data_IF_109493668307
#
_entry.id   IF_109493668307
#
_cell.length_a   1.000
_cell.length_b   1.000
_cell.length_c   1.000
_cell.angle_alpha   90.00
_cell.angle_beta   90.00
_cell.angle_gamma   90.00
#
_symmetry.space_group_name_H-M   'P 1'
#
loop_
_entity.id
_entity.type
_entity.pdbx_description
1 polymer ?
#
# COMPACT_ATOMS: atom_id res chain seq x y z
N UNK A 1 -10.52 45.32 -12.06
CA UNK A 1 -10.18 45.00 -10.18
C UNK A 1 -9.28 43.63 -11.02
N UNK A 2 -8.00 43.60 -10.89
CA UNK A 2 -6.86 43.45 -11.47
C UNK A 2 -6.24 42.16 -10.89
N UNK A 3 -6.06 40.57 -10.95
CA UNK A 3 -5.53 40.12 -9.65
C UNK A 3 -4.47 40.01 -10.28
N UNK A 4 -3.12 39.62 -8.94
CA UNK A 4 -1.76 39.72 -9.53
C UNK A 4 -0.97 38.34 -9.51
N UNK A 5 0.21 38.80 -10.38
CA UNK A 5 0.59 37.47 -11.50
C UNK A 5 1.05 36.09 -10.74
N UNK A 6 1.30 36.03 -9.27
CA UNK A 6 1.88 34.97 -8.82
C UNK A 6 0.54 34.28 -8.71
N UNK A 7 -0.73 34.55 -8.65
CA UNK A 7 -1.75 33.81 -8.55
C UNK A 7 -2.26 32.99 -9.52
N UNK A 8 -1.66 33.60 -10.87
CA UNK A 8 -2.16 33.02 -12.23
C UNK A 8 -1.21 31.56 -12.01
N UNK A 9 0.21 31.96 -11.93
CA UNK A 9 0.96 30.54 -11.70
C UNK A 9 0.87 29.14 -10.80
N UNK A 10 -0.04 29.75 -9.89
CA UNK A 10 -0.51 28.31 -9.06
C UNK A 10 -1.88 28.00 -9.16
N UNK A 11 -2.61 28.38 -10.02
CA UNK A 11 -3.49 27.77 -10.67
C UNK A 11 -2.91 27.14 -11.79
N UNK A 12 -2.37 27.49 -12.89
CA UNK A 12 -2.09 26.74 -13.89
C UNK A 12 -1.15 25.60 -13.52
N UNK A 13 -0.20 25.43 -12.37
CA UNK A 13 0.47 24.20 -12.23
C UNK A 13 -0.22 23.41 -11.58
N UNK A 14 -1.47 23.86 -10.76
CA UNK A 14 -2.33 22.55 -10.13
C UNK A 14 -3.54 22.08 -11.30
N UNK A 15 -3.32 22.62 -12.48
CA UNK A 15 -4.16 21.66 -13.20
C UNK A 15 -3.50 21.12 -13.93
N UNK A 16 -2.51 20.96 -14.26
CA UNK A 16 -0.89 20.03 -15.35
C UNK A 16 -1.26 18.73 -13.88
N UNK A 17 -1.42 18.30 -13.20
CA UNK A 17 -1.05 17.03 -12.42
C UNK A 17 -2.49 16.42 -12.42
N UNK A 18 -3.74 16.58 -13.09
CA UNK A 18 -4.90 15.59 -12.90
C UNK A 18 -5.13 14.79 -13.99
N UNK A 19 -4.08 14.67 -15.16
CA UNK A 19 -4.44 14.14 -16.64
C UNK A 19 -4.13 13.14 -16.85
N UNK A 20 -3.26 12.27 -16.38
CA UNK A 20 -2.62 11.30 -16.71
C UNK A 20 -3.29 9.89 -16.02
N UNK A 21 -4.75 9.87 -15.39
CA UNK A 21 -5.15 9.01 -15.00
C UNK A 21 -6.67 8.72 -15.69
N UNK A 22 -6.29 8.40 -17.07
CA UNK A 22 -7.40 8.15 -17.80
C UNK A 22 -6.97 7.97 -19.50
N UNK A 23 -6.37 6.84 -20.14
CA UNK A 23 -6.90 6.19 -21.12
C UNK A 23 -6.29 4.77 -21.41
N UNK A 24 -6.61 3.86 -20.43
CA UNK A 24 -6.93 2.31 -21.28
C UNK A 24 -8.25 2.26 -21.49
N UNK A 25 -8.77 2.40 -22.37
CA UNK A 25 -10.09 1.89 -23.05
C UNK A 25 -9.49 0.12 -23.50
N UNK A 26 -10.15 -0.44 -23.08
CA UNK A 26 -9.92 -1.43 -23.14
C UNK A 26 -11.00 -2.22 -24.48
N UNK A 27 -10.72 -2.11 -25.52
CA UNK A 27 -11.65 -2.30 -26.79
C UNK A 27 -11.87 -4.01 -26.28
N UNK A 28 -13.23 -4.42 -26.65
CA UNK A 28 -13.51 -5.51 -27.29
C UNK A 28 -12.77 -6.03 -28.69
N UNK A 29 -12.32 -6.94 -28.48
CA UNK A 29 -11.33 -7.89 -29.53
C UNK A 29 -12.31 -8.74 -30.15
N UNK A 30 -13.13 -8.55 -31.58
CA UNK A 30 -13.67 -9.45 -31.95
C UNK A 30 -12.95 -11.42 -32.25
N UNK A 31 -11.48 -10.97 -32.24
CA UNK A 31 -10.74 -12.09 -32.72
C UNK A 31 -11.18 -13.04 -31.32
N UNK A 32 -10.92 -12.62 -30.17
CA UNK A 32 -11.12 -13.55 -29.28
C UNK A 32 -12.40 -14.27 -28.79
N UNK A 33 -12.09 -15.37 -27.82
CA UNK A 33 -13.70 -16.12 -27.79
C UNK A 33 -14.38 -15.24 -26.64
N UNK A 34 -15.56 -15.67 -26.58
CA UNK A 34 -16.47 -14.75 -25.38
C UNK A 34 -15.67 -14.30 -24.07
N UNK A 35 -15.40 -15.65 -23.81
CA UNK A 35 -14.79 -16.29 -22.33
C UNK A 35 -13.24 -14.97 -22.42
N UNK A 36 -12.95 -14.86 -23.29
CA UNK A 36 -11.27 -14.22 -22.85
C UNK A 36 -11.69 -13.00 -23.12
N UNK A 37 -12.72 -12.37 -23.82
CA UNK A 37 -13.00 -10.83 -23.84
C UNK A 37 -13.50 -10.70 -22.82
N UNK A 38 -14.28 -11.12 -21.82
CA UNK A 38 -14.49 -11.41 -19.90
C UNK A 38 -13.47 -11.29 -19.43
N UNK A 39 -12.30 -11.86 -19.20
CA UNK A 39 -11.09 -12.39 -18.65
C UNK A 39 -10.51 -11.04 -18.75
N UNK A 40 -9.88 -10.18 -20.26
CA UNK A 40 -9.51 -8.81 -20.12
C UNK A 40 -10.34 -7.94 -19.71
N UNK A 41 -11.86 -7.87 -19.85
CA UNK A 41 -12.41 -6.98 -19.45
C UNK A 41 -12.50 -7.08 -17.53
N UNK A 42 -12.47 -7.86 -17.35
CA UNK A 42 -12.05 -8.41 -15.44
C UNK A 42 -10.60 -7.35 -15.10
N UNK A 43 -9.16 -7.82 -15.71
CA UNK A 43 -8.45 -7.60 -15.66
C UNK A 43 -8.04 -5.97 -16.23
N UNK A 44 -8.99 -5.63 -16.73
CA UNK A 44 -8.90 -3.54 -17.10
C UNK A 44 -9.70 -3.53 -15.51
N UNK A 45 -10.72 -3.57 -15.05
CA UNK A 45 -11.40 -3.72 -13.82
C UNK A 45 -10.52 -3.54 -12.57
N UNK A 46 -10.11 -4.63 -12.68
CA UNK A 46 -8.94 -5.17 -11.48
C UNK A 46 -7.66 -3.94 -11.12
N UNK A 47 -7.42 -3.40 -12.42
CA UNK A 47 -6.06 -2.35 -12.68
C UNK A 47 -6.62 -1.49 -12.26
N UNK A 48 -8.12 -0.96 -12.24
CA UNK A 48 -8.61 0.34 -12.47
C UNK A 48 -9.09 0.68 -10.98
N UNK A 49 -9.48 -0.41 -10.19
CA UNK A 49 -9.45 0.35 -9.03
C UNK A 49 -8.46 -0.11 -7.65
N UNK A 50 -8.16 -1.13 -7.73
CA UNK A 50 -7.03 -1.26 -6.77
C UNK A 50 -5.79 -0.72 -7.12
N UNK A 51 -5.24 -0.21 -8.53
CA UNK A 51 -4.59 0.32 -8.36
C UNK A 51 -4.17 1.88 -7.93
N UNK A 52 -5.97 2.70 -8.24
CA UNK A 52 -6.12 3.79 -7.58
C UNK A 52 -5.95 4.32 -6.50
N UNK A 53 -6.22 3.58 -5.50
CA UNK A 53 -6.26 3.41 -3.60
C UNK A 53 -4.40 3.33 -3.76
N UNK A 54 -3.41 2.31 -4.13
CA UNK A 54 -2.34 2.63 -3.58
C UNK A 54 -1.60 3.50 -4.36
N UNK A 55 -1.93 4.12 -5.49
CA UNK A 55 -1.08 5.04 -6.69
C UNK A 55 -1.98 6.36 -5.89
N UNK A 56 -2.60 6.69 -5.58
CA UNK A 56 -3.48 7.90 -5.08
C UNK A 56 -2.90 8.02 -3.74
N UNK A 57 -2.63 6.99 -2.87
CA UNK A 57 -1.62 6.44 -1.35
C UNK A 57 -0.11 7.47 -1.52
N UNK A 58 0.42 6.38 -2.87
CA UNK A 58 1.64 6.61 -2.95
C UNK A 58 2.02 8.24 -3.20
N UNK A 59 1.08 8.52 -4.16
CA UNK A 59 1.42 9.83 -4.68
C UNK A 59 1.12 11.36 -3.70
N UNK A 60 -0.06 11.08 -2.86
CA UNK A 60 -0.30 11.69 -1.45
C UNK A 60 0.87 12.05 -0.62
N UNK A 61 1.26 10.57 -0.62
CA UNK A 61 2.12 10.02 0.74
C UNK A 61 3.59 10.72 0.55
N UNK A 62 3.76 10.58 -1.14
CA UNK A 62 5.21 10.71 -1.61
C UNK A 62 5.34 12.83 -1.74
N UNK A 63 3.69 13.43 -1.95
CA UNK A 63 3.97 14.72 -2.15
C UNK A 63 3.94 15.25 -0.57
N UNK A 64 3.69 14.41 0.78
CA UNK A 64 3.98 14.89 1.88
C UNK A 64 4.82 14.81 2.08
N UNK A 65 6.06 13.60 2.20
CA UNK A 65 6.80 13.16 2.31
C UNK A 65 7.77 13.98 1.83
N UNK A 66 8.25 14.76 0.20
CA UNK A 66 8.89 15.76 -0.33
C UNK A 66 8.36 16.67 0.67
N UNK A 67 7.54 17.39 1.23
CA UNK A 67 7.23 19.09 1.66
C UNK A 67 8.03 19.08 2.99
N UNK A 68 8.06 17.23 3.72
CA UNK A 68 8.40 17.49 5.61
C UNK A 68 10.10 16.89 5.48
N UNK A 69 10.49 16.56 4.34
CA UNK A 69 11.93 15.85 3.73
C UNK A 69 12.99 17.03 4.05
N UNK A 70 13.26 18.27 4.24
CA UNK A 70 13.24 19.25 3.90
C UNK A 70 14.76 18.92 3.35
N UNK A 71 15.72 19.31 3.59
CA UNK A 71 17.34 18.55 2.55
C UNK A 71 17.16 17.18 1.59
N UNK A 72 17.06 16.52 2.14
CA UNK A 72 16.32 14.91 1.84
C UNK A 72 15.02 14.59 1.28
N UNK A 73 15.16 15.32 0.33
CA UNK A 73 13.14 15.50 -0.38
C UNK A 73 12.88 14.12 -0.99
N UNK A 74 14.08 13.49 -1.62
CA UNK A 74 13.73 12.80 -2.80
C UNK A 74 13.61 11.07 -1.93
N UNK A 75 14.62 11.18 -0.61
CA UNK A 75 14.19 10.07 0.05
C UNK A 75 13.24 9.96 0.80
N UNK A 76 12.77 11.28 1.25
CA UNK A 76 11.33 11.23 1.60
C UNK A 76 9.97 11.16 1.28
N UNK A 77 10.31 11.40 0.06
CA UNK A 77 9.15 11.41 -0.90
C UNK A 77 8.67 10.03 -1.06
N UNK A 78 9.93 8.79 -1.32
CA UNK A 78 10.55 7.47 -1.21
C UNK A 78 9.19 6.70 -0.35
N UNK A 79 9.51 7.51 0.88
CA UNK A 79 8.97 6.68 1.96
C UNK A 79 8.00 7.20 2.56
N UNK A 80 7.42 8.58 1.72
CA UNK A 80 6.09 8.73 1.84
C UNK A 80 5.06 7.99 1.15
N UNK A 81 5.76 7.58 -0.22
CA UNK A 81 5.21 6.83 -1.24
C UNK A 81 4.81 5.51 -1.06
N UNK A 82 5.45 4.95 -0.01
CA UNK A 82 5.51 3.12 0.51
C UNK A 82 4.53 3.68 1.61
N UNK A 83 4.80 4.69 2.40
CA UNK A 83 3.64 4.62 3.47
C UNK A 83 2.26 5.05 3.07
N UNK A 84 2.04 5.89 2.12
CA UNK A 84 0.74 6.08 1.20
C UNK A 84 0.45 4.78 0.93
N UNK A 85 1.14 4.60 -0.18
CA UNK A 85 0.72 3.21 -1.11
C UNK A 85 0.15 2.35 0.33
N UNK A 86 0.86 2.04 1.48
CA UNK A 86 0.61 0.94 2.65
C UNK A 86 -1.06 1.23 3.11
N UNK A 87 -1.00 2.57 3.24
CA UNK A 87 -2.02 3.09 3.76
C UNK A 87 -3.54 3.02 2.92
N UNK A 88 -3.18 3.35 1.63
CA UNK A 88 -4.18 3.15 0.47
C UNK A 88 -4.66 1.85 0.43
N UNK A 89 -3.68 1.13 0.16
CA UNK A 89 -4.12 -0.63 0.78
C UNK A 89 -4.99 -0.95 1.74
N UNK A 90 -4.41 -0.44 2.79
CA UNK A 90 -5.39 -0.89 3.78
C UNK A 90 -6.66 -0.02 4.28
N UNK A 91 -6.83 0.97 3.76
CA UNK A 91 -8.73 1.68 3.72
C UNK A 91 -9.35 1.19 2.55
N UNK A 92 -8.45 0.75 1.66
CA UNK A 92 -9.34 -0.54 1.03
C UNK A 92 -9.79 -1.62 1.20
N UNK A 93 -8.50 -2.30 1.85
CA UNK A 93 -9.32 -3.77 2.52
C UNK A 93 -10.13 -3.48 3.98
N UNK A 94 -10.39 -2.37 4.97
CA UNK A 94 -11.19 -1.98 5.73
C UNK A 94 -12.30 -2.04 5.08
N UNK A 95 -12.85 -1.40 3.75
CA UNK A 95 -13.81 -1.12 3.26
C UNK A 95 -14.25 -2.38 2.76
N UNK A 96 -13.48 -2.76 2.81
CA UNK A 96 -13.38 -4.40 1.56
C UNK A 96 -14.48 -5.77 2.59
N UNK A 97 -13.39 -5.78 3.56
CA UNK A 97 -13.78 -6.48 4.81
C UNK A 97 -15.28 -6.40 5.74
N UNK A 98 -15.92 -6.02 4.68
CA UNK A 98 -17.46 -6.11 4.94
C UNK A 98 -18.41 -6.62 3.78
N UNK A 99 -17.65 -6.88 3.08
CA UNK A 99 -18.77 -7.48 1.82
C UNK A 99 -17.71 -8.11 0.86
N UNK A 100 -17.50 -9.85 1.75
CA UNK A 100 -16.85 -10.82 1.09
C UNK A 100 -17.86 -11.66 0.54
N UNK A 101 -17.39 -11.49 -1.01
CA UNK A 101 -18.26 -12.53 -1.70
C UNK A 101 -17.99 -14.40 -1.38
N UNK A 102 -16.79 -14.52 -0.96
CA UNK A 102 -16.15 -15.81 -0.85
C UNK A 102 -17.30 -16.53 0.57
N UNK A 103 -17.48 -15.12 1.33
CA UNK A 103 -18.45 -15.69 2.79
C UNK A 103 -19.89 -16.07 2.07
N UNK A 104 -20.29 -15.69 1.13
CA UNK A 104 -21.74 -15.94 0.89
C UNK A 104 -21.98 -17.03 0.07
N UNK A 105 -22.65 -18.24 0.68
CA UNK A 105 -22.77 -19.25 0.45
C UNK A 105 -23.84 -19.60 -1.12
N UNK A 106 -24.71 -18.50 -1.44
CA UNK A 106 -25.54 -18.75 -2.10
C UNK A 106 -24.98 -18.25 -3.76
N UNK A 107 -23.71 -17.82 -3.70
CA UNK A 107 -22.61 -17.46 -4.89
C UNK A 107 -22.32 -18.60 -5.36
N UNK A 108 -22.28 -18.89 -7.20
CA UNK A 108 -21.20 -19.81 -7.64
C UNK A 108 -19.84 -19.50 -6.91
N UNK A 109 -19.67 -21.49 -6.52
CA UNK A 109 -18.38 -21.39 -5.94
C UNK A 109 -17.30 -20.66 -7.06
N UNK A 110 -17.24 -20.75 -8.15
CA UNK A 110 -16.15 -19.79 -9.21
C UNK A 110 -16.43 -18.33 -8.87
N UNK A 111 -17.10 -17.86 -8.88
CA UNK A 111 -16.87 -16.11 -8.08
C UNK A 111 -16.51 -15.95 -6.74
N UNK A 112 -16.72 -17.39 -5.77
CA UNK A 112 -16.49 -17.50 -4.58
C UNK A 112 -14.65 -17.84 -4.44
N UNK A 113 -14.29 -18.08 -5.40
CA UNK A 113 -12.43 -18.40 -6.06
C UNK A 113 -12.35 -17.50 -6.41
N UNK A 114 -12.99 -16.52 -7.16
CA UNK A 114 -12.50 -14.99 -7.77
C UNK A 114 -13.01 -14.35 -6.71
N UNK A 115 -12.92 -13.88 -5.54
CA UNK A 115 -12.96 -13.00 -5.00
C UNK A 115 -12.19 -12.96 -4.10
N UNK A 116 -11.68 -14.53 -3.30
CA UNK A 116 -10.47 -14.96 -2.47
C UNK A 116 -8.92 -14.59 -3.38
N UNK A 117 -8.96 -15.13 -4.28
CA UNK A 117 -7.76 -14.79 -5.61
C UNK A 117 -7.33 -13.40 -5.22
N UNK A 118 -8.59 -12.29 -5.58
CA UNK A 118 -9.10 -11.14 -5.99
C UNK A 118 -7.78 -10.46 -4.71
N UNK A 119 -8.61 -10.76 -3.39
CA UNK A 119 -8.20 -10.46 -2.07
C UNK A 119 -6.75 -11.03 -1.29
N UNK A 120 -6.37 -12.21 -2.10
CA UNK A 120 -5.41 -12.83 -1.70
C UNK A 120 -4.04 -11.53 -2.46
N UNK A 121 -4.36 -12.00 -3.96
CA UNK A 121 -3.44 -10.90 -4.68
C UNK A 121 -3.65 -9.58 -4.03
N UNK A 122 -4.23 -8.66 -3.42
CA UNK A 122 -4.32 -7.43 -3.09
C UNK A 122 -3.44 -7.52 -1.85
N UNK A 123 -3.62 -8.40 -0.95
CA UNK A 123 -2.40 -8.69 0.42
C UNK A 123 -1.36 -9.12 0.04
N UNK A 124 -1.14 -9.64 -0.92
CA UNK A 124 0.06 -10.15 -1.22
C UNK A 124 1.00 -8.48 -1.80
N UNK A 125 0.26 -7.40 -2.36
CA UNK A 125 1.17 -6.57 -2.98
C UNK A 125 1.21 -5.65 -1.24
N UNK A 126 0.11 -5.36 -0.60
CA UNK A 126 0.45 -5.00 0.75
C UNK A 126 1.87 -5.38 1.66
N UNK A 127 1.63 -6.73 1.01
CA UNK A 127 3.15 -7.56 2.13
C UNK A 127 4.45 -6.70 1.16
N UNK A 128 3.99 -6.79 -0.30
CA UNK A 128 5.44 -6.20 -0.80
C UNK A 128 5.75 -4.68 -0.76
N UNK A 129 4.93 -3.76 -0.57
CA UNK A 129 4.33 -2.52 0.21
C UNK A 129 5.52 -2.53 1.77
N UNK A 130 4.97 -3.00 2.60
CA UNK A 130 5.47 -3.07 3.85
C UNK A 130 6.92 -3.47 4.28
N UNK A 131 7.18 -3.80 2.94
CA UNK A 131 8.63 -5.14 3.36
C UNK A 131 9.67 -3.53 2.47
N UNK A 132 9.11 -2.95 1.53
CA UNK A 132 9.84 -2.08 0.79
C UNK A 132 9.79 -0.68 1.49
N UNK A 133 8.97 -0.62 2.41
CA UNK A 133 9.20 0.68 3.69
C UNK A 133 9.65 0.34 4.94
N UNK A 134 9.70 -0.84 5.11
CA UNK A 134 10.41 -1.22 6.07
C UNK A 134 11.75 -0.99 5.68
N UNK A 135 12.18 -1.59 4.68
CA UNK A 135 13.78 -1.72 4.40
C UNK A 135 14.19 -0.24 3.97
N UNK A 136 13.43 0.54 3.20
CA UNK A 136 13.53 2.25 3.01
C UNK A 136 14.01 2.70 4.07
N UNK A 137 13.10 2.20 5.84
CA UNK A 137 13.19 3.11 6.69
C UNK A 137 14.22 2.44 7.52
N UNK A 138 14.57 1.69 7.29
CA UNK A 138 16.21 0.85 8.07
C UNK A 138 17.11 1.58 7.63
N UNK A 139 17.15 1.79 6.11
CA UNK A 139 18.17 2.45 5.29
C UNK A 139 18.34 3.71 5.70
N UNK A 140 17.11 4.27 6.13
CA UNK A 140 17.07 6.48 6.19
C UNK A 140 17.94 5.99 7.91
N UNK A 141 17.60 5.20 8.49
CA UNK A 141 17.98 5.29 9.91
C UNK A 141 19.40 5.11 10.00
N UNK A 142 19.97 3.83 9.30
CA UNK A 142 21.46 4.26 8.74
C UNK A 142 22.08 5.23 8.28
N UNK A 143 21.45 5.94 7.53
CA UNK A 143 22.04 7.10 7.11
C UNK A 143 22.25 8.30 8.06
N UNK A 144 20.97 8.18 9.01
CA UNK A 144 20.80 9.56 9.57
C UNK A 144 21.59 9.26 10.84
N UNK A 145 21.85 8.19 11.59
CA UNK A 145 22.99 7.62 12.22
C UNK A 145 24.30 8.13 12.04
N UNK A 146 24.78 7.88 10.79
CA UNK A 146 26.20 7.82 10.04
C UNK A 146 26.20 9.40 9.72
N UNK A 147 25.36 10.16 9.92
CA UNK A 147 25.23 11.98 10.46
C UNK A 147 25.38 12.59 11.34
N UNK A 148 24.66 11.71 12.29
CA UNK A 148 24.84 11.84 14.35
C UNK A 148 26.25 11.75 14.02
N UNK A 149 26.72 10.69 13.58
CA UNK A 149 28.27 10.47 14.09
C UNK A 149 29.09 11.57 13.59
N UNK A 150 28.88 12.32 12.29
CA UNK A 150 29.41 12.90 11.87
C UNK A 150 29.06 14.70 11.97
N UNK A 151 28.21 14.53 12.98
CA UNK A 151 28.32 16.00 13.57
C UNK A 151 27.05 16.53 12.69
N UNK A 152 26.65 16.32 11.19
CA UNK A 152 26.15 16.68 10.51
C UNK A 152 24.26 16.97 10.95
N UNK A 153 23.66 16.18 11.79
CA UNK A 153 23.07 16.43 12.80
C UNK A 153 22.49 16.21 14.07
N UNK A 154 21.75 16.46 15.06
CA UNK A 154 21.55 16.05 16.01
C UNK A 154 20.88 14.75 16.23
N UNK A 155 21.49 14.51 17.48
CA UNK A 155 20.74 12.97 17.87
C UNK A 155 19.01 13.37 18.15
N UNK A 156 18.60 14.22 18.40
CA UNK A 156 17.28 14.69 19.00
C UNK A 156 16.70 15.07 17.59
N UNK A 157 17.16 15.07 16.41
CA UNK A 157 17.06 14.98 14.92
C UNK A 157 16.65 13.50 14.37
N UNK A 158 17.53 12.82 14.87
CA UNK A 158 17.36 11.61 14.50
C UNK A 158 16.33 10.76 15.38
N UNK A 159 16.46 10.97 16.88
CA UNK A 159 14.85 10.53 17.72
C UNK A 159 13.78 11.20 17.04
N UNK A 160 13.23 12.35 16.47
CA UNK A 160 12.34 12.97 15.51
C UNK A 160 11.92 12.01 14.76
N UNK A 161 13.02 11.83 13.81
CA UNK A 161 12.73 11.05 12.31
C UNK A 161 12.20 9.60 12.89
N UNK A 162 13.00 8.74 13.87
CA UNK A 162 12.81 7.39 14.34
C UNK A 162 10.95 7.70 15.02
N UNK A 163 10.13 8.83 15.69
CA UNK A 163 9.07 8.77 15.83
C UNK A 163 8.26 8.53 14.83
N UNK A 164 8.76 9.08 13.70
CA UNK A 164 7.35 9.14 12.50
C UNK A 164 7.52 7.91 11.70
N UNK A 165 8.64 7.07 12.15
CA UNK A 165 8.98 6.07 11.34
C UNK A 165 7.98 4.60 12.78
N UNK A 166 7.79 5.39 13.85
CA UNK A 166 6.96 4.38 14.56
C UNK A 166 5.15 4.72 13.73
N UNK A 167 5.08 5.43 13.44
CA UNK A 167 3.73 5.66 12.89
C UNK A 167 3.58 4.44 11.75
N UNK A 168 4.51 4.73 10.78
CA UNK A 168 4.68 3.35 10.22
C UNK A 168 4.71 1.75 10.31
N UNK A 169 5.39 1.52 11.52
CA UNK A 169 5.27 0.46 11.90
C UNK A 169 3.40 0.28 12.42
N UNK A 170 3.15 1.12 13.01
CA UNK A 170 1.97 1.14 13.50
C UNK A 170 0.45 1.18 12.55
N UNK A 171 0.91 1.09 11.31
CA UNK A 171 0.33 1.13 10.08
C UNK A 171 0.49 -0.21 9.37
N UNK A 172 1.44 -0.94 9.48
CA UNK A 172 2.04 -2.15 9.33
C UNK A 172 1.29 -2.86 10.08
N UNK A 173 1.28 -3.39 11.29
CA UNK A 173 0.90 -3.81 12.66
C UNK A 173 -1.07 -3.53 12.16
N UNK A 174 -1.76 -2.49 11.82
CA UNK A 174 -2.84 -2.15 11.52
C UNK A 174 -3.57 -3.25 10.05
N UNK A 175 -2.40 -3.20 9.32
CA UNK A 175 -2.36 -4.00 8.02
C UNK A 175 -2.43 -5.55 8.23
N UNK A 176 -1.31 -6.03 9.47
CA UNK A 176 -1.53 -7.47 9.51
C UNK A 176 -2.51 -8.11 10.60
N UNK A 177 -3.36 -6.87 11.62
CA UNK A 177 -4.62 -7.51 11.96
C UNK A 177 -5.55 -7.57 11.00
N UNK A 178 -5.60 -6.87 10.01
CA UNK A 178 -6.71 -7.03 8.96
C UNK A 178 -6.15 -8.01 7.98
N UNK A 179 -5.48 -8.36 7.68
CA UNK A 179 -4.99 -9.39 7.09
C UNK A 179 -4.97 -10.92 7.61
N UNK A 180 -4.77 -10.67 8.64
CA UNK A 180 -5.03 -12.29 9.88
C UNK A 180 -6.55 -12.29 9.98
N UNK A 181 -7.47 -11.56 9.77
CA UNK A 181 -8.89 -11.70 10.00
C UNK A 181 -9.23 -11.90 8.64
N UNK A 182 -9.08 -11.44 7.62
CA UNK A 182 -9.65 -12.33 6.09
C UNK A 182 -8.74 -13.47 5.98
N UNK A 183 -7.54 -13.82 6.55
CA UNK A 183 -6.75 -14.92 6.26
C UNK A 183 -7.79 -15.90 7.66
N UNK A 184 -8.36 -15.61 8.39
CA UNK A 184 -9.10 -16.40 9.40
C UNK A 184 -10.53 -17.05 8.80
N UNK A 185 -10.77 -15.94 8.22
CA UNK A 185 -12.79 -15.87 6.89
C UNK A 185 -12.40 -16.82 6.18
N UNK A 186 -11.08 -16.49 5.65
CA UNK A 186 -10.90 -17.37 4.23
C UNK A 186 -10.86 -18.82 4.78
N UNK A 187 -10.28 -19.28 5.59
CA UNK A 187 -10.02 -20.54 6.29
C UNK A 187 -11.43 -21.42 6.96
N UNK A 188 -12.19 -20.71 7.44
CA UNK A 188 -13.76 -20.92 8.28
C UNK A 188 -13.91 -20.83 6.23
N UNK A 189 -13.98 -20.04 5.79
CA UNK A 189 -14.75 -20.82 4.07
C UNK A 189 -14.24 -21.80 3.20
N UNK A 190 -13.06 -21.88 3.80
CA UNK A 190 -12.34 -23.02 3.07
C UNK A 190 -12.53 -24.62 3.88
N UNK A 191 -13.44 -24.71 4.77
CA UNK A 191 -14.28 -26.18 5.29
C UNK A 191 -15.16 -26.37 4.83
N UNK A 192 -15.91 -25.32 4.03
CA UNK A 192 -17.33 -25.81 3.25
C UNK A 192 -16.42 -25.98 1.71
N UNK A 193 -15.34 -24.92 1.44
CA UNK A 193 -15.42 -24.96 -0.47
C UNK A 193 -13.65 -25.28 -0.06
N UNK A 194 -13.33 -26.59 0.08
CA UNK A 194 -11.68 -26.68 -0.07
C UNK A 194 -10.34 -26.03 -1.21
N UNK A 195 -11.52 -25.53 -2.58
CA UNK A 195 -10.86 -25.03 -3.16
C UNK A 195 -10.53 -23.79 -2.94
N UNK A 196 -10.78 -23.02 -1.82
CA UNK A 196 -10.08 -21.56 -0.99
C UNK A 196 -8.77 -21.64 -0.43
N UNK A 197 -8.48 -23.55 0.06
CA UNK A 197 -7.48 -23.22 0.76
C UNK A 197 -6.00 -23.09 0.04
N UNK A 198 -6.02 -23.09 -1.23
CA UNK A 198 -4.71 -22.27 -2.03
C UNK A 198 -4.29 -20.78 -1.86
N UNK A 199 -5.76 -19.98 -1.73
CA UNK A 199 -5.68 -18.82 -1.16
C UNK A 199 -5.74 -18.32 0.38
N UNK A 200 -6.23 -19.14 0.87
CA UNK A 200 -5.82 -19.09 2.65
C UNK A 200 -4.41 -19.05 2.14
N UNK A 201 -3.42 -20.19 1.76
CA UNK A 201 -2.36 -20.48 2.05
C UNK A 201 -1.50 -19.10 1.26
N UNK A 202 -1.68 -18.54 0.83
CA UNK A 202 -0.86 -16.88 0.03
C UNK A 202 -1.25 -16.02 1.08
N UNK A 203 -2.81 -15.65 1.35
CA UNK A 203 -3.06 -15.37 2.73
C UNK A 203 -2.42 -14.98 3.79
N UNK A 204 -1.93 -16.06 3.95
CA UNK A 204 -1.47 -16.50 5.50
C UNK A 204 0.16 -15.75 5.25
N UNK A 205 0.46 -16.36 4.07
CA UNK A 205 2.11 -15.83 4.15
C UNK A 205 2.17 -14.81 3.81
N UNK A 206 1.47 -14.05 2.94
CA UNK A 206 1.48 -12.54 3.01
C UNK A 206 1.10 -11.46 4.30
N UNK A 207 0.19 -11.98 5.23
CA UNK A 207 0.16 -12.04 6.50
C UNK A 207 1.15 -12.08 7.13
N UNK A 208 1.78 -12.66 7.63
CA UNK A 208 3.50 -13.08 8.27
C UNK A 208 4.51 -12.40 7.98
N UNK A 209 4.63 -12.06 5.94
CA UNK A 209 5.34 -11.35 5.75
C UNK A 209 5.03 -9.57 6.69
N UNK A 210 4.31 -9.19 6.72
CA UNK A 210 3.99 -8.04 7.13
C UNK A 210 4.30 -8.12 8.10
N UNK A 211 4.22 -9.16 9.44
CA UNK A 211 4.55 -9.33 10.36
C UNK A 211 5.81 -9.10 10.60
N UNK A 212 6.54 -9.95 10.18
CA UNK A 212 8.29 -9.50 9.48
C UNK A 212 8.22 -8.47 9.42
N UNK A 213 8.00 -7.61 8.46
CA UNK A 213 8.85 -6.43 8.09
C UNK A 213 8.32 -5.56 9.08
N UNK A 214 7.19 -5.77 10.35
CA UNK A 214 6.77 -4.64 10.76
C UNK A 214 8.12 -5.10 12.23
N UNK A 215 8.14 -6.54 12.71
CA UNK A 215 8.95 -6.72 13.92
C UNK A 215 10.44 -5.81 13.40
N UNK A 216 10.99 -6.15 11.87
CA UNK A 216 12.28 -5.80 11.87
C UNK A 216 13.05 -4.26 11.77
N UNK A 217 11.41 -3.42 11.93
CA UNK A 217 11.58 -1.65 11.36
C UNK A 217 11.62 -1.59 13.13
N UNK A 218 10.52 -2.57 13.83
CA UNK A 218 10.45 -2.15 15.53
C UNK A 218 11.98 -2.47 15.74
N UNK A 219 12.45 -3.39 15.69
CA UNK A 219 14.06 -3.86 16.26
C UNK A 219 14.62 -2.65 16.30
N UNK A 220 14.80 -2.52 14.53
CA UNK A 220 15.33 -1.52 14.57
C UNK A 220 15.42 0.07 14.98
N UNK A 221 14.21 0.31 15.10
CA UNK A 221 13.88 1.75 16.07
C UNK A 221 14.28 1.36 17.48
N UNK A 222 14.28 0.48 17.80
CA UNK A 222 14.54 0.14 19.48
C UNK A 222 15.97 0.05 19.75
N UNK A 223 16.53 0.36 18.59
CA UNK A 223 18.53 0.54 19.00
C UNK A 223 18.77 1.53 18.75
N UNK A 224 17.73 2.97 17.99
CA UNK A 224 17.61 4.39 17.93
C UNK A 224 18.05 5.09 20.05
N UNK A 225 19.26 5.41 19.91
CA UNK A 225 19.73 6.11 21.37
C UNK A 225 18.62 7.07 21.67
N UNK A 226 17.51 7.16 22.71
CA UNK A 226 16.70 7.93 23.52
C UNK A 226 17.56 9.08 23.33
N UNK A 227 17.57 10.43 23.05
CA UNK A 227 17.68 11.79 22.88
C UNK A 227 17.17 12.56 24.42
#
# INVERSE_FOLDING_TARGET
MTLSRPIRAAMLAMMAGLSLVGCASNAYDPSLSPQQNAMRQQAGRWNATVATGALVGAAGGAALGAAVGGRNRGTAALIGAGAGALGGLLAGALVANRNLAFENQEMPLQDRIADAQARALELQRSAQAANELAADNIRRLDFLENQVRRGQISASALSAQARSMQADVDLMRQEQSGAQEFVNRLADSAKTAPQLRSEEGKARHSANSIQRSADQLENRLARVPAA
#
